data_IF_959272014186
#
_entry.id   IF_959272014186
#
_cell.length_a   1.000
_cell.length_b   1.000
_cell.length_c   1.000
_cell.angle_alpha   90.00
_cell.angle_beta   90.00
_cell.angle_gamma   90.00
#
_symmetry.space_group_name_H-M   'P 1'
#
loop_
_entity.id
_entity.type
_entity.pdbx_description
1 polymer ?
#
# COMPACT_ATOMS: atom_id res chain seq x y z
N UNK A 1 -8.98 -16.70 10.16
CA UNK A 1 -8.28 -16.45 9.33
C UNK A 1 -7.57 -14.98 9.42
N UNK A 2 -6.31 -14.73 9.53
CA UNK A 2 -5.45 -13.45 9.73
C UNK A 2 -5.33 -13.15 8.63
N UNK A 3 -5.90 -12.10 8.53
CA UNK A 3 -6.06 -10.86 6.92
C UNK A 3 -4.76 -10.98 6.85
N UNK A 4 -3.88 -10.45 5.65
CA UNK A 4 -2.61 -10.01 5.84
C UNK A 4 -2.39 -8.71 5.18
N UNK A 5 -1.56 -7.78 6.23
CA UNK A 5 -1.33 -6.39 5.96
C UNK A 5 -0.21 -6.52 4.66
N UNK A 6 -0.48 -5.58 3.96
CA UNK A 6 0.25 -5.12 2.68
C UNK A 6 0.69 -3.67 2.96
N UNK A 7 1.89 -3.76 3.24
CA UNK A 7 2.81 -2.02 2.99
C UNK A 7 2.62 -1.71 1.70
N UNK A 8 1.86 -0.57 0.92
CA UNK A 8 2.16 -0.24 -0.35
C UNK A 8 3.26 0.75 -0.61
N UNK A 9 4.47 0.42 -1.20
CA UNK A 9 5.60 1.38 -1.61
C UNK A 9 5.96 1.90 -2.74
N UNK A 10 5.87 2.65 -2.91
CA UNK A 10 6.13 3.41 -4.32
C UNK A 10 6.85 5.13 -4.46
N UNK A 11 7.16 5.84 -5.27
CA UNK A 11 7.62 6.77 -5.25
C UNK A 11 6.59 8.08 -5.18
N UNK A 12 6.62 9.30 -3.99
CA UNK A 12 5.44 10.06 -3.96
C UNK A 12 5.89 11.20 -4.17
N UNK A 13 6.83 11.60 -4.62
CA UNK A 13 7.41 12.82 -5.35
C UNK A 13 7.75 12.65 -6.98
N UNK A 14 7.41 13.55 -7.66
CA UNK A 14 7.53 13.46 -9.07
C UNK A 14 8.17 14.87 -9.86
N UNK A 15 8.90 14.49 -10.86
CA UNK A 15 9.63 15.52 -11.56
C UNK A 15 8.97 16.54 -12.34
N UNK A 16 7.35 16.18 -12.48
CA UNK A 16 6.45 16.49 -13.23
C UNK A 16 5.37 17.26 -11.54
N UNK A 17 6.01 17.87 -11.05
CA UNK A 17 5.43 18.40 -9.85
C UNK A 17 4.23 18.10 -9.28
N UNK A 18 2.72 18.49 -8.50
CA UNK A 18 1.78 18.39 -8.47
C UNK A 18 1.22 17.06 -8.87
N UNK A 19 1.16 17.40 -10.69
CA UNK A 19 0.35 16.05 -11.09
C UNK A 19 1.28 14.89 -11.18
N UNK A 20 2.37 15.34 -11.31
CA UNK A 20 2.99 13.61 -11.11
C UNK A 20 2.86 13.15 -9.50
N UNK A 21 2.99 13.78 -8.56
CA UNK A 21 2.48 13.40 -7.58
C UNK A 21 1.20 12.67 -6.94
N UNK A 22 -0.12 13.61 -8.01
CA UNK A 22 -1.52 13.29 -7.93
C UNK A 22 -1.90 11.66 -8.86
N UNK A 23 -0.90 11.28 -9.62
CA UNK A 23 -0.73 10.19 -10.69
C UNK A 23 -0.16 9.44 -9.89
N UNK A 24 1.15 9.31 -9.24
CA UNK A 24 1.76 8.40 -7.98
C UNK A 24 0.31 8.02 -6.84
N UNK A 25 -0.33 9.29 -6.24
CA UNK A 25 -1.62 8.53 -5.35
C UNK A 25 -2.26 7.60 -6.01
N UNK A 26 -2.97 8.09 -7.20
CA UNK A 26 -3.82 7.35 -7.94
C UNK A 26 -3.56 6.06 -8.57
N UNK A 27 -1.66 5.63 -8.71
CA UNK A 27 -1.14 4.40 -8.97
C UNK A 27 -1.57 3.27 -7.65
N UNK A 28 -1.17 4.02 -6.55
CA UNK A 28 -1.03 3.47 -4.90
C UNK A 28 -2.44 3.12 -4.96
N UNK A 29 -3.54 3.77 -5.11
CA UNK A 29 -5.43 3.87 -4.43
C UNK A 29 -5.57 2.74 -5.52
N UNK A 30 -5.53 2.75 -6.63
CA UNK A 30 -5.66 1.41 -7.31
C UNK A 30 -4.44 0.28 -7.33
N UNK A 31 -3.61 0.16 -6.92
CA UNK A 31 -2.89 -1.17 -6.48
C UNK A 31 -3.72 -1.16 -4.77
N UNK A 32 -4.03 -1.01 -4.23
CA UNK A 32 -4.54 -1.16 -3.07
C UNK A 32 -6.36 -1.29 -3.06
N UNK A 33 -6.64 -0.87 -3.73
CA UNK A 33 -8.25 -1.64 -4.40
C UNK A 33 -8.17 -2.77 -5.35
N UNK A 34 -7.30 -3.29 -6.23
CA UNK A 34 -7.38 -4.39 -6.53
C UNK A 34 -6.92 -5.42 -5.43
N UNK A 35 -5.65 -5.43 -4.38
CA UNK A 35 -5.52 -6.38 -3.26
C UNK A 35 -6.48 -6.15 -2.64
N UNK A 36 -7.55 -5.28 -1.71
CA UNK A 36 -8.34 -5.60 -1.37
C UNK A 36 -9.49 -6.10 -1.48
N UNK A 37 -9.94 -6.31 -3.15
CA UNK A 37 -10.46 -7.42 -3.78
C UNK A 37 -10.25 -9.03 -3.50
N UNK A 38 -9.16 -9.38 -2.85
CA UNK A 38 -8.58 -10.49 -3.36
C UNK A 38 -8.29 -10.55 -1.87
N UNK A 39 -8.74 -9.31 -1.10
CA UNK A 39 -8.90 -10.33 0.97
C UNK A 39 -7.72 -9.02 1.73
N UNK A 40 -6.57 -8.73 0.74
CA UNK A 40 -6.11 -7.94 1.80
C UNK A 40 -6.11 -6.69 2.68
N UNK A 41 -5.84 -6.20 3.63
CA UNK A 41 -5.53 -5.16 4.27
C UNK A 41 -4.36 -4.57 3.60
N UNK A 42 -4.73 -2.88 3.37
CA UNK A 42 -3.90 -2.60 2.97
C UNK A 42 -3.34 -1.13 3.55
N UNK A 43 -1.59 -0.48 3.66
CA UNK A 43 -1.55 0.53 4.60
C UNK A 43 -1.40 1.58 3.40
N UNK A 44 -1.65 2.54 2.76
CA UNK A 44 -1.36 3.38 2.08
C UNK A 44 -1.05 4.43 2.24
N UNK A 45 0.70 4.41 2.83
CA UNK A 45 0.87 6.31 2.79
C UNK A 45 1.09 7.10 2.11
N UNK A 46 0.93 7.27 0.88
CA UNK A 46 0.14 8.24 0.03
C UNK A 46 -0.88 8.84 -0.01
N UNK A 47 -1.81 8.37 0.38
CA UNK A 47 -3.30 8.93 0.41
C UNK A 47 -3.28 9.36 2.10
N UNK A 48 -2.95 8.09 2.95
CA UNK A 48 -2.73 9.06 4.47
C UNK A 48 -2.00 10.42 4.57
N UNK A 49 -0.79 10.80 3.74
CA UNK A 49 -0.26 11.91 3.79
C UNK A 49 -0.22 13.00 2.76
N UNK A 50 -1.46 12.92 1.66
CA UNK A 50 -1.81 13.24 0.72
C UNK A 50 -1.55 15.07 0.54
N UNK A 51 -2.32 15.18 1.66
CA UNK A 51 -2.20 17.04 2.33
C UNK A 51 -1.38 17.37 3.35
N UNK A 52 -0.52 16.66 3.59
CA UNK A 52 0.16 16.61 4.76
C UNK A 52 1.48 18.02 4.62
N UNK A 53 1.88 18.07 3.33
CA UNK A 53 3.26 18.73 3.00
C UNK A 53 3.48 20.06 3.40
N UNK A 54 4.99 19.86 4.06
CA UNK A 54 5.14 21.15 4.79
C UNK A 54 4.24 21.07 6.40
N UNK A 55 4.05 20.16 7.00
CA UNK A 55 3.36 20.09 8.54
C UNK A 55 4.55 19.21 9.04
N UNK A 56 5.67 18.44 8.73
CA UNK A 56 6.75 18.05 9.18
C UNK A 56 7.49 17.96 8.12
N UNK A 57 8.82 17.49 8.47
CA UNK A 57 9.70 17.15 7.88
C UNK A 57 9.89 15.44 7.00
N UNK A 58 10.44 15.54 6.15
CA UNK A 58 10.98 14.16 5.00
C UNK A 58 11.29 12.91 5.76
N UNK A 59 12.03 13.34 6.68
CA UNK A 59 12.45 12.17 7.76
C UNK A 59 11.71 11.71 8.72
N UNK A 60 11.10 12.85 9.21
CA UNK A 60 9.51 12.82 10.20
C UNK A 60 8.72 11.81 9.47
N UNK A 61 8.18 12.34 8.31
CA UNK A 61 7.59 11.08 7.35
C UNK A 61 8.12 9.85 6.71
N UNK A 62 9.38 9.90 6.65
CA UNK A 62 9.92 8.28 6.86
C UNK A 62 9.69 7.60 7.58
N UNK A 63 10.40 8.34 8.68
CA UNK A 63 10.40 7.30 9.80
C UNK A 63 8.77 6.76 10.38
N UNK A 64 8.32 7.71 10.24
CA UNK A 64 6.47 7.25 10.73
C UNK A 64 6.17 5.99 9.48
N UNK A 65 6.28 5.93 8.16
CA UNK A 65 6.10 4.89 7.50
C UNK A 65 6.84 3.81 7.78
N UNK A 66 8.12 4.25 8.54
CA UNK A 66 9.06 2.62 8.39
C UNK A 66 8.36 1.88 9.78
N UNK A 67 7.88 2.75 10.41
CA UNK A 67 7.19 2.22 11.74
C UNK A 67 5.52 1.47 11.82
N UNK A 68 4.75 2.24 10.19
CA UNK A 68 3.61 1.61 9.69
C UNK A 68 4.43 0.11 9.50
N UNK A 69 5.29 0.06 8.49
CA UNK A 69 5.73 -0.77 7.42
C UNK A 69 5.96 -1.98 8.98
N UNK A 70 6.69 -2.08 10.08
CA UNK A 70 7.24 -2.88 11.19
C UNK A 70 5.96 -4.07 11.40
N UNK A 71 4.71 -3.46 11.39
CA UNK A 71 3.49 -4.10 11.86
C UNK A 71 2.96 -4.99 10.34
N UNK A 72 3.43 -4.55 9.63
CA UNK A 72 3.17 -4.96 7.92
C UNK A 72 3.62 -6.67 7.91
N UNK A 73 2.32 -8.02 6.83
CA UNK A 73 3.44 -9.23 6.36
C UNK A 73 3.93 -9.07 5.35
N UNK A 74 3.83 -7.96 4.62
CA UNK A 74 4.05 -8.04 3.38
C UNK A 74 4.29 -6.17 2.89
N UNK A 75 5.02 -6.49 1.53
CA UNK A 75 5.96 -4.88 1.12
C UNK A 75 5.45 -5.07 -0.36
N UNK A 76 4.01 -4.45 -1.04
CA UNK A 76 4.24 -4.53 -2.62
C UNK A 76 4.51 -2.78 -2.84
N UNK A 77 5.61 -2.69 -3.94
CA UNK A 77 6.16 -1.77 -4.74
C UNK A 77 5.81 -1.89 -5.88
N UNK A 78 5.26 -0.16 -6.40
CA UNK A 78 4.71 -0.29 -7.12
C UNK A 78 5.61 0.63 -7.71
N UNK A 79 5.20 1.18 -9.52
CA UNK A 79 5.55 2.01 -10.23
C UNK A 79 7.57 2.66 -10.86
N UNK A 80 7.59 3.54 -10.45
CA UNK A 80 8.85 3.84 -10.24
C UNK A 80 9.84 4.13 -9.00
N UNK A 81 9.82 3.15 -8.25
CA UNK A 81 10.28 2.78 -6.89
C UNK A 81 11.17 3.16 -6.60
N UNK A 82 12.34 2.98 -7.53
CA UNK A 82 13.56 2.55 -7.69
C UNK A 82 14.05 4.65 -7.39
N UNK A 83 13.43 4.94 -8.13
CA UNK A 83 13.74 6.57 -8.23
C UNK A 83 13.31 7.43 -6.43
N UNK A 84 13.09 6.26 -6.14
CA UNK A 84 12.25 7.11 -5.23
C UNK A 84 13.37 6.81 -3.68
N UNK A 85 14.14 8.01 -3.06
CA UNK A 85 15.19 7.54 -1.91
C UNK A 85 14.27 6.61 -0.91
N UNK A 86 12.86 7.70 -0.21
CA UNK A 86 11.95 6.91 0.69
C UNK A 86 11.18 5.45 0.14
N UNK A 87 11.15 5.14 -1.07
CA UNK A 87 10.46 3.42 -1.11
C UNK A 87 11.65 2.68 -1.16
N UNK A 88 12.98 3.42 -1.71
CA UNK A 88 14.19 2.04 -1.23
C UNK A 88 14.34 2.00 -0.08
N UNK A 89 14.04 2.72 1.00
CA UNK A 89 14.76 2.60 2.42
C UNK A 89 14.07 1.94 2.88
N UNK A 90 12.12 1.66 2.32
CA UNK A 90 10.98 0.96 2.51
C UNK A 90 11.50 -0.27 2.65
N UNK A 91 11.64 -0.65 1.21
CA UNK A 91 12.09 -1.94 0.91
C UNK A 91 13.52 -2.74 1.20
N UNK A 92 14.12 -2.06 1.68
CA UNK A 92 15.48 -2.26 2.65
C UNK A 92 14.68 -2.84 3.80
N UNK A 93 14.38 -1.88 4.62
CA UNK A 93 13.63 -2.10 6.21
C UNK A 93 12.62 -3.17 6.05
N UNK A 94 12.09 -3.52 5.51
CA UNK A 94 11.22 -4.38 4.75
C UNK A 94 12.03 -6.06 4.75
N UNK A 95 13.54 -5.79 3.99
CA UNK A 95 13.89 -7.30 3.52
C UNK A 95 14.52 -7.14 4.95
N UNK A 96 15.15 -6.82 5.53
CA UNK A 96 15.54 -6.96 7.37
C UNK A 96 14.77 -7.62 7.57
N UNK A 97 13.63 -7.10 7.65
CA UNK A 97 13.27 -7.77 8.70
C UNK A 97 12.31 -9.26 8.56
N UNK A 98 12.30 -9.43 7.33
CA UNK A 98 11.83 -10.50 6.11
C UNK A 98 10.61 -10.34 5.88
N UNK A 99 10.20 -9.67 5.39
CA UNK A 99 8.87 -9.24 4.83
C UNK A 99 8.78 -10.04 3.38
N UNK A 100 7.58 -10.26 3.05
CA UNK A 100 7.69 -11.06 1.73
C UNK A 100 7.76 -9.01 0.68
N UNK A 101 8.16 -9.55 -0.25
CA UNK A 101 8.27 -8.69 -1.04
C UNK A 101 7.71 -8.86 -2.45
N UNK A 102 6.54 -8.26 -2.95
CA UNK A 102 5.97 -8.38 -4.24
C UNK A 102 6.74 -7.00 -4.51
N UNK A 103 6.70 -7.19 -6.25
CA UNK A 103 6.84 -5.74 -7.18
C UNK A 103 5.61 -5.93 -8.28
N UNK A 104 4.94 -4.57 -8.74
CA UNK A 104 4.25 -4.70 -9.66
C UNK A 104 5.03 -4.76 -11.22
N UNK A 105 4.23 -6.17 -12.15
CA UNK A 105 4.60 -5.90 -13.22
C UNK A 105 6.05 -5.27 -14.15
N UNK A 106 5.75 -4.18 -13.52
CA UNK A 106 6.73 -2.85 -14.94
C UNK A 106 8.16 -2.61 -14.01
N UNK A 107 8.21 -3.10 -13.00
CA UNK A 107 9.35 -2.67 -12.62
C UNK A 107 10.19 -3.43 -11.71
N UNK A 108 10.43 -4.50 -12.52
CA UNK A 108 11.27 -5.67 -11.67
C UNK A 108 12.48 -5.42 -11.66
N UNK A 109 13.45 -6.12 -11.08
CA UNK A 109 14.95 -5.77 -11.16
C UNK A 109 15.19 -7.18 -12.43
N UNK A 110 16.16 -6.92 -13.63
CA UNK A 110 16.58 -8.03 -14.35
C UNK A 110 16.95 -9.30 -13.41
N UNK A 111 16.50 -10.07 -13.64
CA UNK A 111 16.76 -11.98 -13.17
C UNK A 111 16.10 -12.20 -12.11
N UNK A 112 14.81 -11.49 -11.39
CA UNK A 112 14.11 -12.39 -10.43
C UNK A 112 12.59 -12.94 -11.36
N UNK A 113 12.49 -14.01 -11.19
CA UNK A 113 11.11 -14.14 -11.85
C UNK A 113 9.88 -13.69 -10.34
N UNK A 114 8.93 -13.58 -11.36
CA UNK A 114 7.87 -12.91 -9.94
C UNK A 114 7.45 -14.54 -9.43
N UNK A 115 7.59 -14.87 -8.14
CA UNK A 115 7.07 -15.41 -6.87
C UNK A 115 5.93 -14.28 -6.84
N UNK A 116 4.93 -15.03 -7.28
CA UNK A 116 3.46 -14.70 -7.66
C UNK A 116 3.07 -16.09 -6.88
N UNK A 117 3.12 -15.95 -5.39
CA UNK A 117 2.10 -17.18 -5.24
C UNK A 117 0.77 -17.40 -5.84
N UNK A 118 0.82 -18.70 -6.39
CA UNK A 118 -0.99 -18.99 -6.76
C UNK A 118 -2.00 -18.69 -6.12
N UNK A 119 -2.05 -17.89 -5.78
CA UNK A 119 -3.05 -17.21 -5.02
C UNK A 119 -4.26 -18.14 -4.91
N UNK A 120 -4.93 -19.19 -4.52
CA UNK A 120 -5.63 -19.63 -4.51
C UNK A 120 -6.72 -18.62 -3.66
N UNK A 121 -7.81 -18.68 -4.54
CA UNK A 121 -8.56 -17.20 -3.81
C UNK A 121 -9.48 -18.04 -3.43
N UNK A 122 -9.55 -18.27 -1.45
CA UNK A 122 -10.31 -19.08 -0.83
C UNK A 122 -11.72 -18.40 -1.36
N UNK A 123 -12.89 -19.33 -1.59
CA UNK A 123 -14.14 -18.77 -1.60
C UNK A 123 -14.79 -17.62 -1.04
N UNK A 124 -15.10 -16.43 -2.04
CA UNK A 124 -15.59 -15.36 -1.37
C UNK A 124 -16.28 -15.97 0.01
N UNK A 125 -15.73 -15.82 1.07
CA UNK A 125 -16.98 -15.94 2.41
C UNK A 125 -17.47 -14.68 2.64
N UNK A 126 -19.03 -14.37 2.05
CA UNK A 126 -19.86 -13.73 2.30
C UNK A 126 -20.05 -13.47 3.92
N UNK A 127 -19.26 -12.44 4.07
CA UNK A 127 -19.25 -12.16 6.03
C UNK A 127 -20.83 -11.21 5.98
N UNK A 128 -21.83 -11.69 6.56
CA UNK A 128 -22.88 -11.36 7.24
C UNK A 128 -22.37 -9.97 7.70
N UNK A 129 -22.98 -8.84 6.96
CA UNK A 129 -22.72 -7.29 7.79
C UNK A 129 -23.24 -7.65 9.51
N UNK A 130 -22.27 -7.41 10.67
CA UNK A 130 -22.70 -7.72 11.80
C UNK A 130 -23.80 -6.55 12.28
N UNK A 131 -24.52 -5.70 11.58
CA UNK A 131 -25.07 -5.00 12.08
C UNK A 131 -25.97 -4.57 10.97
N UNK A 132 -27.40 -4.66 10.84
CA UNK A 132 -28.74 -4.45 10.51
C UNK A 132 -28.69 -2.86 10.72
N UNK A 133 -28.63 -2.18 9.54
CA UNK A 133 -28.69 -0.45 9.11
C UNK A 133 -30.16 -0.44 9.79
N UNK A 134 -30.49 -0.47 11.16
CA UNK A 134 -31.96 0.20 11.62
C UNK A 134 -32.44 1.24 10.65
N UNK A 135 -33.48 1.42 9.71
CA UNK A 135 -34.46 2.14 9.77
C UNK A 135 -34.63 3.33 10.26
N UNK A 136 -33.68 4.59 10.31
CA UNK A 136 -34.13 5.88 11.34
C UNK A 136 -35.79 6.22 10.98
N UNK A 137 -36.91 5.61 11.45
CA UNK A 137 -37.89 5.94 11.14
C UNK A 137 -37.96 7.42 11.18
N UNK A 138 -37.89 8.39 10.13
CA UNK A 138 -38.51 9.72 10.71
C UNK A 138 -40.17 9.72 11.60
N UNK A 139 -39.64 9.66 12.67
CA UNK A 139 -41.31 10.30 13.06
C UNK A 139 -41.23 11.87 12.76
N UNK A 140 -42.26 12.31 12.12
CA UNK A 140 -42.56 13.80 11.95
C UNK A 140 -43.35 14.77 13.22
#
# INVERSE_FOLDING_TARGET
MKRQLVYIAGAYRSKWGIIGRIINIWRAYRAARRLTRQGYVCIVPHMETALMDGIQSDEWFLAASLKKLRHCDMIFMIGHWTQSEGAVAELKEAKRRGLKVWFEHRDKPEGQEPDLPEVSIPPVISVPLPYKLESVENKS
#
